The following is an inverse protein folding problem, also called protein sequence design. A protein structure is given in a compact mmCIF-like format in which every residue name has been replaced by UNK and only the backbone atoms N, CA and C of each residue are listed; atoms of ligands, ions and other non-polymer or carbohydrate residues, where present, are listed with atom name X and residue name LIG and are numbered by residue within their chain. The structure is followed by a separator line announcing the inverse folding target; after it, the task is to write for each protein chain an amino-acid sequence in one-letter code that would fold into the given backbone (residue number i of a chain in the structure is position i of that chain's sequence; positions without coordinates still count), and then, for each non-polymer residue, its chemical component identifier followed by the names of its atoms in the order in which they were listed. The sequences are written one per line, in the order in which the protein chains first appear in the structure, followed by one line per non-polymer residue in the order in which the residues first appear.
data_IF_850751855925
#
_entry.id   IF_850751855925
#
_cell.length_a   1.000
_cell.length_b   1.000
_cell.length_c   1.000
_cell.angle_alpha   90.00
_cell.angle_beta   90.00
_cell.angle_gamma   90.00
#
_symmetry.space_group_name_H-M   'P 1'
#
loop_
_entity.id
_entity.type
_entity.pdbx_description
1 polymer ?
#
# COMPACT_ATOMS: atom_id res chain seq x y z
N UNK A 1 -19.87 -60.93 35.94
CA UNK A 1 -18.66 -60.95 37.06
C UNK A 1 -17.85 -61.45 36.04
N UNK A 2 -16.78 -59.81 36.31
CA UNK A 2 -17.00 -58.96 37.62
C UNK A 2 -16.53 -58.21 36.63
N UNK A 3 -16.79 -56.25 36.99
CA UNK A 3 -16.42 -55.30 36.44
C UNK A 3 -15.74 -54.26 37.26
N UNK A 4 -14.70 -54.13 36.75
CA UNK A 4 -13.46 -52.91 37.14
C UNK A 4 -13.16 -51.89 36.54
N UNK A 5 -13.81 -50.60 36.87
CA UNK A 5 -13.44 -49.31 36.54
C UNK A 5 -12.40 -48.69 37.19
N UNK A 6 -11.31 -48.12 36.19
CA UNK A 6 -10.54 -46.99 36.93
C UNK A 6 -10.69 -45.74 36.20
N UNK A 7 -10.89 -45.01 36.91
CA UNK A 7 -11.15 -43.12 36.36
C UNK A 7 -9.72 -42.53 36.30
N UNK A 8 -9.54 -41.52 35.61
CA UNK A 8 -8.66 -40.58 36.02
C UNK A 8 -9.04 -39.35 35.52
N UNK A 9 -8.49 -38.16 36.27
CA UNK A 9 -9.16 -36.94 36.51
C UNK A 9 -9.25 -36.14 35.89
N UNK A 10 -9.89 -35.27 35.33
CA UNK A 10 -10.14 -33.78 34.87
C UNK A 10 -9.45 -32.90 36.32
N UNK A 11 -8.22 -32.14 35.96
CA UNK A 11 -7.61 -30.98 36.50
C UNK A 11 -8.62 -29.94 35.43
N UNK A 12 -9.29 -28.90 36.52
CA UNK A 12 -10.22 -28.22 36.19
C UNK A 12 -8.69 -26.92 36.51
N UNK A 13 -8.54 -25.53 35.68
CA UNK A 13 -7.76 -24.30 35.96
C UNK A 13 -8.56 -23.15 36.44
N UNK A 14 -8.95 -23.43 37.50
CA UNK A 14 -9.83 -21.94 37.95
C UNK A 14 -8.52 -20.80 38.18
N UNK A 15 -8.99 -19.78 37.22
CA UNK A 15 -8.28 -18.66 37.57
C UNK A 15 -8.96 -17.90 38.60
N UNK A 16 -8.49 -17.32 40.01
CA UNK A 16 -9.24 -16.60 40.70
C UNK A 16 -9.46 -14.78 40.58
N UNK A 17 -10.14 -14.16 40.37
CA UNK A 17 -9.94 -12.32 40.01
C UNK A 17 -10.23 -11.94 41.53
N UNK A 18 -8.51 -11.39 41.53
CA UNK A 18 -8.09 -10.21 43.01
C UNK A 18 -9.02 -9.20 42.68
N UNK A 19 -10.61 -9.01 43.53
CA UNK A 19 -10.97 -7.67 43.83
C UNK A 19 -10.40 -6.86 44.87
N UNK A 20 -9.22 -6.06 45.06
CA UNK A 20 -9.22 -5.26 46.58
C UNK A 20 -10.27 -4.01 46.32
N UNK A 21 -10.81 -3.96 47.34
CA UNK A 21 -12.18 -2.47 47.52
C UNK A 21 -11.26 -2.23 49.14
N UNK A 22 -11.45 -1.05 49.31
CA UNK A 22 -11.02 -0.61 51.01
C UNK A 22 -11.97 0.67 51.04
N UNK A 23 -12.59 0.95 52.07
CA UNK A 23 -13.61 1.70 52.26
C UNK A 23 -12.75 3.34 52.68
N UNK A 24 -13.44 4.49 52.47
CA UNK A 24 -13.44 5.74 52.90
C UNK A 24 -14.37 6.05 53.29
N UNK A 25 -14.39 6.83 54.55
CA UNK A 25 -15.10 7.60 55.48
C UNK A 25 -15.66 8.78 54.93
N UNK A 26 -16.89 9.17 54.87
CA UNK A 26 -17.35 10.60 54.94
C UNK A 26 -17.51 10.94 56.13
N UNK A 27 -17.38 12.67 56.28
CA UNK A 27 -18.33 13.57 57.47
C UNK A 27 -18.63 14.89 56.94
N UNK A 28 -19.33 15.09 57.69
CA UNK A 28 -19.96 16.17 56.78
C UNK A 28 -20.42 17.71 58.04
N UNK A 29 -19.96 19.29 57.53
CA UNK A 29 -20.03 20.49 58.31
C UNK A 29 -19.92 21.13 57.08
N UNK A 30 -20.19 22.53 56.76
CA UNK A 30 -21.32 23.15 57.64
C UNK A 30 -21.36 24.70 57.42
N UNK A 31 -22.52 25.06 56.25
CA UNK A 31 -22.70 26.07 56.05
C UNK A 31 -21.94 27.51 56.35
N UNK A 32 -21.80 28.28 55.10
CA UNK A 32 -22.04 29.68 55.32
C UNK A 32 -21.90 30.39 53.70
N UNK A 33 -22.27 31.52 53.73
CA UNK A 33 -22.59 32.24 52.19
C UNK A 33 -22.11 33.69 52.23
N UNK A 34 -22.38 34.36 51.45
CA UNK A 34 -20.96 35.69 50.86
C UNK A 34 -22.28 36.94 50.15
N UNK A 35 -21.58 38.26 50.37
CA UNK A 35 -21.34 38.95 49.39
C UNK A 35 -20.33 40.39 49.61
N UNK A 36 -19.63 40.93 49.63
CA UNK A 36 -20.09 41.07 48.10
C UNK A 36 -19.24 41.51 46.51
N UNK A 37 -19.25 42.36 45.62
CA UNK A 37 -17.87 42.20 44.29
C UNK A 37 -17.31 43.45 44.01
N UNK A 38 -16.39 43.58 42.98
CA UNK A 38 -15.78 44.59 42.78
C UNK A 38 -15.55 44.09 41.10
N UNK A 39 -15.70 45.40 40.20
CA UNK A 39 -14.93 45.09 38.73
C UNK A 39 -13.92 44.96 38.33
N UNK A 40 -12.97 45.03 37.18
CA UNK A 40 -11.50 45.05 36.55
C UNK A 40 -12.10 44.08 35.38
N UNK A 41 -11.71 44.43 33.98
CA UNK A 41 -11.35 43.92 33.01
C UNK A 41 -10.52 44.13 32.49
N UNK A 42 -9.76 42.76 31.75
CA UNK A 42 -9.11 43.69 30.40
C UNK A 42 -9.62 42.69 29.21
N UNK A 43 -9.93 43.05 28.29
CA UNK A 43 -10.45 42.42 27.17
C UNK A 43 -9.21 41.28 26.08
N UNK A 44 -10.13 39.99 25.93
CA UNK A 44 -9.09 39.45 24.81
C UNK A 44 -9.44 39.19 23.33
N UNK A 45 -8.67 39.80 22.65
CA UNK A 45 -9.17 40.32 20.56
C UNK A 45 -9.32 38.53 20.50
N UNK A 46 -10.76 38.31 20.40
CA UNK A 46 -11.17 36.79 19.74
C UNK A 46 -10.45 37.35 18.03
N UNK A 47 -9.47 37.47 18.15
CA UNK A 47 -9.50 36.61 16.43
C UNK A 47 -9.58 35.01 16.53
N UNK A 48 -10.76 35.13 15.10
CA UNK A 48 -10.55 33.71 14.36
C UNK A 48 -10.03 33.41 13.55
N UNK A 49 -9.04 33.32 14.20
CA UNK A 49 -7.97 32.48 12.88
C UNK A 49 -8.53 31.21 12.45
N UNK A 50 -8.93 31.19 11.31
CA UNK A 50 -9.21 30.20 10.05
C UNK A 50 -8.22 29.40 10.31
N UNK A 51 -7.32 28.63 10.82
CA UNK A 51 -6.55 27.59 10.60
C UNK A 51 -6.67 27.04 9.46
N UNK A 52 -6.42 27.47 8.18
CA UNK A 52 -5.76 26.73 6.98
C UNK A 52 -5.59 25.19 7.22
N UNK A 53 -6.83 24.25 7.47
CA UNK A 53 -6.18 22.92 7.52
C UNK A 53 -5.56 22.54 6.53
N UNK A 54 -4.41 22.29 6.98
CA UNK A 54 -3.48 21.36 5.47
C UNK A 54 -4.16 20.01 5.56
N UNK A 55 -4.20 19.64 4.24
CA UNK A 55 -5.13 18.72 3.69
C UNK A 55 -3.98 17.62 4.25
N UNK A 56 -4.10 16.13 4.70
CA UNK A 56 -3.02 15.32 5.18
C UNK A 56 -2.56 14.84 3.80
N UNK A 57 -1.33 14.69 3.75
CA UNK A 57 -0.61 14.19 2.59
C UNK A 57 -1.04 12.94 1.74
N UNK A 58 -0.95 12.11 2.61
CA UNK A 58 -2.03 11.35 2.58
C UNK A 58 -3.43 11.22 1.56
N UNK A 59 -4.12 12.20 1.93
CA UNK A 59 -5.93 12.66 1.67
C UNK A 59 -4.97 13.37 0.09
N UNK A 60 -4.00 13.94 -0.39
CA UNK A 60 -3.76 14.62 -1.16
C UNK A 60 -3.03 13.48 -2.37
N UNK A 61 -2.33 12.40 -1.97
CA UNK A 61 -2.07 11.50 -2.45
C UNK A 61 -3.15 10.44 -3.23
N UNK A 62 -4.24 9.90 -2.15
CA UNK A 62 -5.40 9.41 -2.95
C UNK A 62 -6.49 10.09 -3.35
N UNK A 63 -6.71 11.54 -3.76
CA UNK A 63 -7.33 12.47 -4.21
C UNK A 63 -6.62 12.20 -5.84
N UNK A 64 -4.96 12.35 -5.95
CA UNK A 64 -4.27 12.23 -7.02
C UNK A 64 -4.39 11.00 -7.75
N UNK A 65 -3.85 9.89 -7.07
CA UNK A 65 -4.54 8.10 -7.63
C UNK A 65 -5.92 7.61 -8.05
N UNK A 66 -7.02 8.55 -7.30
CA UNK A 66 -8.59 7.96 -7.42
C UNK A 66 -8.95 8.78 -9.01
N UNK A 67 -8.12 10.62 -8.83
CA UNK A 67 -8.67 11.12 -10.14
C UNK A 67 -7.85 10.23 -11.62
N UNK A 68 -6.66 10.06 -11.23
CA UNK A 68 -5.41 9.07 -12.07
C UNK A 68 -6.63 8.07 -12.89
N UNK A 69 -7.27 6.94 -11.76
CA UNK A 69 -7.81 5.51 -11.91
C UNK A 69 -8.93 6.00 -12.81
N UNK A 70 -9.65 7.58 -12.39
CA UNK A 70 -11.26 7.71 -12.90
C UNK A 70 -10.69 8.46 -14.53
N UNK A 71 -9.91 8.90 -14.98
CA UNK A 71 -9.60 9.71 -15.74
C UNK A 71 -8.80 8.44 -17.05
N UNK A 72 -7.91 7.42 -16.24
CA UNK A 72 -7.48 6.39 -17.30
C UNK A 72 -7.53 5.10 -15.97
N UNK A 73 -8.62 4.13 -16.64
CA UNK A 73 -9.23 3.38 -15.63
C UNK A 73 -8.44 1.60 -15.86
N UNK A 74 -8.33 0.64 -14.97
CA UNK A 74 -7.50 -0.42 -15.55
C UNK A 74 -8.26 -1.27 -15.74
N UNK A 75 -8.27 -2.03 -17.04
CA UNK A 75 -9.42 -2.90 -18.02
C UNK A 75 -9.86 -3.83 -16.97
N UNK A 76 -10.96 -4.29 -17.05
CA UNK A 76 -11.91 -4.49 -15.83
C UNK A 76 -12.65 -4.63 -14.33
N UNK A 77 -12.00 -2.77 -14.15
CA UNK A 77 -12.26 -2.51 -12.98
C UNK A 77 -12.30 -1.25 -13.04
N UNK A 78 -13.66 -0.69 -12.21
CA UNK A 78 -14.25 0.64 -11.93
C UNK A 78 -13.95 0.73 -10.31
N UNK A 79 -13.54 1.97 -10.09
CA UNK A 79 -13.47 2.40 -8.48
C UNK A 79 -14.33 4.03 -7.71
N UNK A 80 -14.63 3.84 -6.91
CA UNK A 80 -15.76 5.04 -6.48
C UNK A 80 -15.46 4.96 -4.89
N UNK A 81 -15.49 6.08 -4.24
CA UNK A 81 -15.40 5.60 -2.93
C UNK A 81 -16.64 5.41 -2.35
N UNK A 82 -16.52 4.44 -1.36
CA UNK A 82 -17.67 4.31 -0.03
C UNK A 82 -18.26 4.85 0.02
N UNK A 83 -18.26 6.56 0.97
CA UNK A 83 -19.05 7.30 0.97
C UNK A 83 -18.37 8.87 0.43
N UNK A 84 -18.92 9.57 -0.09
CA UNK A 84 -18.36 10.98 -1.23
C UNK A 84 -17.20 11.61 0.15
N UNK A 85 -17.78 11.75 1.25
CA UNK A 85 -16.54 12.25 2.43
C UNK A 85 -15.47 11.44 3.09
N UNK A 86 -15.45 10.09 2.28
CA UNK A 86 -13.97 9.62 3.12
C UNK A 86 -13.36 9.08 1.94
N UNK A 87 -12.05 9.69 1.75
CA UNK A 87 -11.16 9.45 0.66
C UNK A 87 -10.41 8.08 0.87
N UNK A 88 -10.77 7.41 2.08
CA UNK A 88 -9.61 6.25 3.16
C UNK A 88 -10.69 5.12 2.78
N UNK A 89 -11.52 4.64 2.00
CA UNK A 89 -12.49 3.46 1.89
C UNK A 89 -12.96 3.49 0.24
N UNK A 90 -12.36 2.95 -0.64
CA UNK A 90 -12.90 2.75 -1.95
C UNK A 90 -13.48 1.14 -2.19
N UNK A 91 -14.51 1.90 -2.74
CA UNK A 91 -14.97 0.35 -3.76
C UNK A 91 -14.85 0.38 -4.66
N UNK A 92 -14.40 -1.41 -5.01
CA UNK A 92 -13.67 -1.70 -6.43
C UNK A 92 -14.29 -2.55 -6.79
N UNK A 93 -15.13 -2.47 -8.02
CA UNK A 93 -16.07 -3.39 -8.54
C UNK A 93 -14.66 -4.01 -10.02
N UNK A 94 -14.94 -5.05 -9.97
CA UNK A 94 -14.33 -5.92 -10.76
C UNK A 94 -14.92 -6.97 -11.60
N UNK A 95 -14.77 -7.00 -12.70
CA UNK A 95 -15.34 -7.92 -14.04
C UNK A 95 -14.63 -9.06 -14.39
N UNK A 96 -14.84 -9.91 -14.49
CA UNK A 96 -14.08 -11.56 -14.92
C UNK A 96 -13.69 -11.34 -16.24
N UNK A 97 -12.76 -11.22 -16.81
CA UNK A 97 -11.92 -11.22 -18.01
C UNK A 97 -12.78 -12.67 -18.70
N UNK A 98 -12.34 -11.88 -20.60
CA UNK A 98 -12.89 -13.16 -20.57
C UNK A 98 -11.96 -14.54 -21.19
N UNK A 99 -12.89 -15.63 -22.03
CA UNK A 99 -11.60 -16.80 -21.80
C UNK A 99 -11.35 -16.84 -20.80
N UNK A 100 -12.01 -16.69 -19.42
CA UNK A 100 -11.34 -17.56 -18.06
C UNK A 100 -12.45 -18.24 -17.77
N UNK A 101 -12.12 -18.79 -16.23
CA UNK A 101 -13.34 -19.26 -15.73
C UNK A 101 -14.16 -18.41 -14.92
N UNK A 102 -13.74 -16.71 -14.41
CA UNK A 102 -14.04 -15.91 -14.42
C UNK A 102 -15.49 -15.21 -15.31
N UNK A 103 -15.29 -15.38 -16.84
CA UNK A 103 -16.05 -14.60 -17.96
C UNK A 103 -16.80 -14.32 -16.96
N UNK A 104 -18.01 -13.04 -16.86
CA UNK A 104 -19.27 -12.79 -16.81
C UNK A 104 -19.55 -12.47 -15.67
N UNK A 105 -18.55 -12.76 -14.68
CA UNK A 105 -18.70 -11.97 -13.12
C UNK A 105 -18.07 -10.66 -12.44
N UNK A 106 -18.83 -10.54 -11.80
CA UNK A 106 -19.05 -8.99 -10.85
C UNK A 106 -18.93 -9.48 -9.62
N UNK A 107 -17.09 -8.98 -9.45
CA UNK A 107 -17.25 -9.16 -8.11
C UNK A 107 -16.72 -7.48 -7.31
N UNK A 108 -17.26 -7.58 -6.42
CA UNK A 108 -16.86 -5.98 -5.36
C UNK A 108 -16.10 -6.65 -4.25
N UNK A 109 -15.28 -5.72 -3.76
CA UNK A 109 -14.23 -5.47 -3.48
C UNK A 109 -13.71 -4.05 -3.05
N UNK A 110 -13.51 -4.11 -1.14
CA UNK A 110 -12.81 -3.20 -0.31
C UNK A 110 -11.25 -2.87 -0.67
N UNK A 111 -10.97 -1.41 -0.77
CA UNK A 111 -9.53 -0.93 -0.28
C UNK A 111 -9.74 -0.20 0.79
N UNK A 112 -9.20 -0.06 1.73
CA UNK A 112 -9.10 0.49 2.93
C UNK A 112 -7.86 0.54 3.30
N UNK A 113 -7.02 2.40 3.35
CA UNK A 113 -6.29 2.93 3.26
C UNK A 113 -5.55 3.42 4.87
N UNK A 114 -4.15 3.15 5.36
CA UNK A 114 -4.10 3.82 6.72
C UNK A 114 -3.59 5.10 6.66
N UNK A 115 -3.80 6.04 7.62
CA UNK A 115 -3.52 7.37 7.85
C UNK A 115 -2.37 7.89 7.57
N UNK A 116 -1.30 7.29 7.30
CA UNK A 116 -0.06 7.80 6.48
C UNK A 116 0.34 6.84 5.19
N UNK A 117 -0.82 6.32 4.37
CA UNK A 117 -0.48 5.79 3.36
C UNK A 117 0.16 7.35 2.03
N UNK A 118 1.58 6.87 1.59
CA UNK A 118 1.46 5.27 0.79
C UNK A 118 2.92 4.68 1.92
N UNK A 119 2.76 5.25 3.21
CA UNK A 119 4.19 4.72 3.71
C UNK A 119 3.41 3.41 4.24
N UNK A 120 3.03 3.48 5.08
CA UNK A 120 1.78 1.72 5.16
C UNK A 120 0.71 0.97 3.67
N UNK A 121 0.56 -0.16 3.58
CA UNK A 121 0.02 -0.54 2.84
C UNK A 121 -1.51 -0.65 3.13
N UNK A 122 -2.28 -0.13 2.25
CA UNK A 122 -3.73 -0.39 2.51
C UNK A 122 -4.26 -2.21 2.20
N UNK A 123 -5.53 -2.42 2.62
CA UNK A 123 -6.11 -3.33 2.90
C UNK A 123 -6.78 -3.83 2.14
N UNK A 124 -7.03 -4.77 1.02
CA UNK A 124 -7.76 -4.69 0.10
C UNK A 124 -8.39 -6.11 0.08
N UNK A 125 -9.45 -6.12 0.31
CA UNK A 125 -10.83 -7.12 0.60
C UNK A 125 -12.06 -7.71 -0.27
N UNK A 126 -11.83 -8.40 -0.92
CA UNK A 126 -13.19 -8.79 -1.32
C UNK A 126 -14.61 -8.79 -0.60
N UNK A 127 -15.51 -8.10 -0.99
CA UNK A 127 -16.79 -8.34 -0.37
C UNK A 127 -17.75 -9.81 -0.55
N UNK A 128 -17.71 -10.41 -2.07
CA UNK A 128 -18.39 -11.10 -2.57
C UNK A 128 -17.73 -12.46 -2.20
N UNK A 129 -17.84 -13.21 -2.05
CA UNK A 129 -17.32 -14.54 -1.46
C UNK A 129 -16.58 -15.28 -2.52
N UNK A 130 -15.08 -14.81 -2.58
CA UNK A 130 -14.33 -16.12 -3.54
C UNK A 130 -14.12 -17.41 -2.62
N UNK A 131 -13.72 -18.30 -4.19
CA UNK A 131 -12.59 -19.32 -3.44
C UNK A 131 -11.60 -19.33 -4.29
N UNK A 132 -10.28 -19.13 -3.55
CA UNK A 132 -9.41 -18.75 -4.30
C UNK A 132 -8.15 -19.37 -3.40
N UNK A 133 -6.97 -20.07 -3.77
CA UNK A 133 -5.81 -20.60 -3.34
C UNK A 133 -5.37 -19.35 -2.44
N UNK A 134 -5.61 -18.17 -2.86
CA UNK A 134 -4.39 -16.70 -2.58
C UNK A 134 -5.69 -15.73 -1.25
N UNK A 135 -6.74 -16.34 -1.42
CA UNK A 135 -7.94 -15.30 -0.75
C UNK A 135 -8.42 -16.18 0.55
N UNK A 136 -8.84 -15.38 1.60
CA UNK A 136 -8.83 -15.67 3.25
C UNK A 136 -10.41 -15.75 3.04
N UNK A 137 -11.00 -16.77 3.65
CA UNK A 137 -12.53 -16.80 4.02
C UNK A 137 -13.14 -15.88 4.36
N UNK A 138 -12.38 -14.69 5.21
CA UNK A 138 -13.05 -13.12 5.44
C UNK A 138 -13.09 -12.15 4.40
N UNK A 139 -12.08 -12.95 2.55
CA UNK A 139 -12.26 -11.89 1.83
C UNK A 139 -11.27 -10.72 1.92
N UNK A 140 -10.49 -11.00 2.88
CA UNK A 140 -8.85 -10.74 2.14
C UNK A 140 -7.88 -11.56 1.39
N UNK A 141 -6.94 -10.40 1.08
CA UNK A 141 -5.93 -10.73 -0.36
C UNK A 141 -4.52 -11.07 0.36
N UNK A 142 -4.12 -12.46 0.19
CA UNK A 142 -2.71 -12.57 0.30
C UNK A 142 -1.75 -12.63 -0.81
N UNK A 143 -1.35 -10.72 -1.08
CA UNK A 143 -0.35 -10.85 -1.96
C UNK A 143 1.19 -10.60 -1.17
N UNK A 144 2.09 -10.58 -1.61
CA UNK A 144 3.06 -9.62 -1.48
C UNK A 144 3.60 -8.28 -0.48
N UNK A 145 3.20 -7.79 -1.74
CA UNK A 145 2.91 -5.97 -2.07
C UNK A 145 2.08 -5.66 -1.03
N UNK A 146 1.72 -6.25 -0.31
CA UNK A 146 0.09 -5.66 0.62
C UNK A 146 0.57 -6.06 1.68
N UNK A 147 2.18 -7.06 1.99
CA UNK A 147 2.39 -6.33 3.32
C UNK A 147 3.68 -5.45 3.03
N UNK A 148 4.30 -5.19 4.58
CA UNK A 148 5.57 -3.86 4.75
C UNK A 148 6.82 -5.27 4.31
N UNK A 149 7.83 -4.50 4.02
CA UNK A 149 9.15 -4.85 3.72
C UNK A 149 9.86 -5.70 5.13
N UNK A 150 10.32 -6.78 4.93
CA UNK A 150 10.96 -7.78 6.13
C UNK A 150 12.30 -7.16 5.91
N UNK A 151 13.14 -7.24 6.62
CA UNK A 151 14.59 -7.28 6.89
C UNK A 151 14.93 -8.38 6.85
N UNK A 152 14.76 -9.35 6.10
CA UNK A 152 15.09 -10.51 6.15
C UNK A 152 16.09 -10.47 4.84
N UNK A 153 17.22 -10.86 4.65
CA UNK A 153 18.24 -10.97 3.30
C UNK A 153 18.27 -12.35 3.06
N UNK A 154 17.64 -13.41 3.77
CA UNK A 154 17.20 -14.42 3.43
C UNK A 154 16.24 -15.19 2.82
N UNK A 155 15.59 -14.04 2.64
CA UNK A 155 13.84 -14.31 2.51
C UNK A 155 14.30 -14.30 0.70
N UNK A 156 14.83 -13.79 -0.04
CA UNK A 156 15.16 -14.08 -1.58
C UNK A 156 14.22 -12.66 -1.88
N UNK A 157 13.51 -12.24 -1.50
CA UNK A 157 12.38 -11.33 -1.99
C UNK A 157 12.66 -10.31 -2.34
N UNK A 158 11.92 -9.41 -3.60
CA UNK A 158 12.32 -8.17 -4.01
C UNK A 158 12.08 -7.06 -3.07
N UNK A 159 12.44 -5.61 -3.76
CA UNK A 159 11.51 -4.82 -2.49
C UNK A 159 10.63 -4.45 -3.44
N UNK A 160 10.09 -4.60 -4.72
CA UNK A 160 9.36 -4.69 -5.25
C UNK A 160 8.31 -5.44 -5.24
N UNK A 161 8.35 -6.50 -4.62
CA UNK A 161 7.85 -7.81 -4.41
C UNK A 161 7.11 -7.31 -3.32
N UNK A 162 7.03 -6.37 -2.08
CA UNK A 162 6.58 -5.73 -1.09
C UNK A 162 5.79 -4.36 -1.24
N UNK A 163 5.26 -4.41 -0.20
CA UNK A 163 5.04 -2.23 -0.05
C UNK A 163 6.63 -1.79 0.05
N UNK A 164 5.80 -1.09 -0.58
CA UNK A 164 7.30 0.28 -0.27
C UNK A 164 6.79 1.96 -0.80
N UNK A 165 6.91 3.11 -0.48
CA UNK A 165 6.25 4.41 -0.79
C UNK A 165 5.78 4.69 -2.25
N UNK A 166 6.56 4.20 -3.44
CA UNK A 166 6.33 3.86 -4.77
C UNK A 166 5.35 3.49 -5.21
N UNK A 167 4.80 2.33 -4.56
CA UNK A 167 3.75 1.37 -4.83
C UNK A 167 2.43 2.19 -4.69
N UNK A 168 1.56 1.91 -5.49
CA UNK A 168 -0.33 2.94 -5.75
C UNK A 168 -0.95 2.04 -6.32
N UNK A 169 -1.95 2.36 -6.18
CA UNK A 169 -2.91 1.42 -5.89
C UNK A 169 -3.13 0.80 -7.83
N UNK A 170 -2.73 1.74 -8.70
CA UNK A 170 -2.57 0.74 -9.91
C UNK A 170 -1.64 -0.74 -9.88
N UNK A 171 -0.50 -0.28 -9.03
CA UNK A 171 0.10 -1.21 -9.40
C UNK A 171 -0.58 -2.43 -8.60
N UNK A 172 -1.28 -2.35 -7.23
CA UNK A 172 -1.88 -3.39 -6.75
C UNK A 172 -3.12 -4.10 -7.51
N UNK A 173 -4.32 -3.34 -8.44
CA UNK A 173 -4.57 -3.74 -9.24
C UNK A 173 -3.90 -5.23 -10.47
N UNK A 174 -3.05 -4.33 -10.52
CA UNK A 174 -2.52 -5.45 -11.90
C UNK A 174 -1.98 -6.45 -10.99
N UNK A 175 -1.15 -6.44 -9.92
CA UNK A 175 -0.93 -7.67 -9.03
C UNK A 175 -2.35 -8.34 -8.57
N UNK A 176 -3.91 -7.99 -8.14
CA UNK A 176 -4.72 -8.64 -8.21
C UNK A 176 -4.94 -9.63 -9.25
N UNK A 177 -5.45 -8.93 -10.50
CA UNK A 177 -5.29 -9.56 -11.91
C UNK A 177 -4.12 -10.75 -12.06
N UNK A 178 -3.04 -10.53 -11.82
CA UNK A 178 -2.38 -11.62 -12.09
C UNK A 178 -2.47 -12.92 -10.79
N UNK A 179 -2.70 -12.15 -9.62
CA UNK A 179 -2.87 -13.57 -8.66
C UNK A 179 -4.14 -14.24 -8.98
N UNK A 180 -5.43 -13.91 -9.62
CA UNK A 180 -6.67 -14.41 -9.87
C UNK A 180 -6.45 -15.45 -11.63
N UNK A 181 -5.08 -14.93 -11.96
CA UNK A 181 -5.26 -16.12 -13.09
C UNK A 181 -4.05 -17.23 -12.96
N UNK A 182 -2.60 -16.47 -11.95
CA UNK A 182 -1.97 -17.74 -11.98
C UNK A 182 -1.37 -17.56 -10.28
N UNK A 183 -2.60 -18.35 -9.54
CA UNK A 183 -2.56 -18.44 -7.86
C UNK A 183 -1.47 -19.36 -7.23
N UNK A 184 -0.29 -18.71 -6.64
CA UNK A 184 0.35 -18.76 -5.78
C UNK A 184 0.28 -20.23 -4.39
N UNK A 185 0.26 -21.31 -4.96
CA UNK A 185 -0.12 -22.71 -4.51
C UNK A 185 1.72 -23.22 -3.54
N UNK A 186 2.33 -22.14 -3.24
CA UNK A 186 3.25 -22.45 -2.30
C UNK A 186 3.02 -21.98 -0.77
N UNK A 187 2.06 -20.45 -0.98
CA UNK A 187 2.02 -20.37 0.37
C UNK A 187 0.95 -19.67 -0.11
N UNK A 188 -0.32 -20.44 -0.01
CA UNK A 188 -2.06 -20.08 0.36
C UNK A 188 -2.18 -20.10 1.62
N UNK A 189 -3.51 -19.03 0.91
CA UNK A 189 -4.11 -18.20 2.18
C UNK A 189 -5.63 -19.33 2.66
N UNK A 190 -5.75 -19.91 1.24
CA UNK A 190 -6.94 -21.12 1.72
C UNK A 190 -6.01 -22.48 1.06
N UNK A 191 -5.84 -23.41 1.58
CA UNK A 191 -5.16 -24.18 1.33
C UNK A 191 -6.01 -25.62 0.23
N UNK A 192 -6.96 -25.47 1.25
CA UNK A 192 -8.21 -26.61 -0.08
C UNK A 192 -8.38 -25.98 -1.08
N UNK A 193 -8.63 -24.47 -1.52
CA UNK A 193 -8.82 -24.00 -2.45
C UNK A 193 -7.29 -24.16 -3.36
N UNK A 194 -6.19 -24.41 -2.92
CA UNK A 194 -4.57 -24.71 -3.36
C UNK A 194 -4.48 -26.32 -3.67
N UNK A 195 -5.08 -26.88 -2.48
CA UNK A 195 -5.48 -28.61 -3.41
C UNK A 195 -5.84 -28.86 -4.46
N UNK A 196 -7.36 -28.23 -4.35
CA UNK A 196 -8.56 -28.37 -5.37
C UNK A 196 -7.74 -27.41 -6.89
N UNK A 197 -7.10 -26.39 -6.77
CA UNK A 197 -6.63 -25.44 -7.73
C UNK A 197 -5.65 -26.80 -8.68
N UNK A 198 -4.53 -27.28 -7.79
CA UNK A 198 -3.45 -28.56 -8.11
C UNK A 198 -3.96 -29.37 -8.95
N UNK A 199 -5.31 -30.23 -8.38
CA UNK A 199 -5.49 -31.20 -9.04
C UNK A 199 -6.46 -30.63 -10.69
N UNK A 200 -7.08 -29.36 -10.39
CA UNK A 200 -7.75 -28.87 -11.75
C UNK A 200 -6.90 -29.01 -12.74
N UNK A 201 -5.53 -28.07 -12.51
CA UNK A 201 -4.58 -27.38 -13.50
C UNK A 201 -3.24 -28.94 -13.54
N UNK A 202 -3.03 -29.80 -12.87
CA UNK A 202 -2.30 -30.82 -13.29
C UNK A 202 -3.20 -32.04 -14.06
N UNK A 203 -4.65 -32.65 -13.98
CA UNK A 203 -5.19 -33.39 -14.90
C UNK A 203 -5.91 -32.53 -16.03
N UNK A 204 -5.38 -31.37 -16.22
CA UNK A 204 -5.31 -30.40 -17.32
C UNK A 204 -7.10 -30.05 -17.35
N UNK A 205 -7.78 -30.05 -16.62
CA UNK A 205 -9.42 -29.79 -16.27
C UNK A 205 -10.21 -30.95 -16.67
N UNK A 206 -9.70 -31.81 -16.29
CA UNK A 206 -10.52 -33.38 -16.80
C UNK A 206 -10.92 -33.34 -15.17
N UNK A 207 -10.38 -33.13 -13.95
CA UNK A 207 -10.76 -32.66 -12.50
C UNK A 207 -12.00 -31.01 -13.03
N UNK A 208 -13.30 -31.18 -12.57
CA UNK A 208 -14.06 -29.99 -12.83
C UNK A 208 -14.24 -29.52 -11.42
N UNK A 209 -14.06 -30.44 -10.49
CA UNK A 209 -14.92 -29.53 -8.63
C UNK A 209 -13.98 -28.07 -8.56
N UNK A 210 -13.02 -27.46 -8.65
CA UNK A 210 -12.50 -26.39 -8.62
C UNK A 210 -13.51 -25.39 -10.02
N UNK A 211 -13.74 -25.48 -11.11
CA UNK A 211 -13.94 -24.76 -12.19
C UNK A 211 -15.61 -24.64 -12.01
N UNK A 212 -16.26 -25.59 -11.39
CA UNK A 212 -17.68 -25.91 -10.79
C UNK A 212 -18.23 -24.88 -9.65
N UNK A 213 -17.19 -24.94 -8.65
CA UNK A 213 -17.05 -23.71 -7.59
C UNK A 213 -16.98 -22.60 -8.05
N UNK A 214 -15.81 -22.52 -9.11
CA UNK A 214 -15.61 -20.98 -9.70
C UNK A 214 -17.28 -20.27 -10.61
N UNK A 215 -17.47 -20.83 -11.22
CA UNK A 215 -19.08 -20.76 -12.51
C UNK A 215 -20.41 -20.68 -11.53
N UNK A 216 -19.93 -21.69 -10.64
CA UNK A 216 -20.88 -21.09 -9.52
C UNK A 216 -21.53 -19.85 -8.75
N UNK A 217 -20.09 -19.66 -8.30
CA UNK A 217 -19.84 -18.08 -7.56
C UNK A 217 -20.33 -16.72 -9.06
N UNK A 218 -19.65 -17.02 -9.97
CA UNK A 218 -19.64 -16.46 -11.02
C UNK A 218 -21.22 -15.92 -11.42
N UNK A 219 -22.40 -16.96 -11.68
CA UNK A 219 -23.45 -17.09 -11.72
C UNK A 219 -24.14 -16.50 -10.50
N UNK A 220 -23.87 -16.62 -9.64
CA UNK A 220 -24.14 -15.60 -7.98
C UNK A 220 -23.73 -14.46 -8.00
N UNK A 221 -23.04 -13.52 -8.94
CA UNK A 221 -22.51 -12.31 -9.26
C UNK A 221 -23.53 -11.36 -10.20
N UNK A 222 -24.47 -12.50 -10.80
CA UNK A 222 -24.80 -11.92 -11.85
C UNK A 222 -26.55 -11.04 -11.15
N UNK A 223 -26.70 -12.01 -10.06
CA UNK A 223 -27.66 -11.30 -9.38
C UNK A 223 -27.25 -9.71 -8.66
N UNK A 224 -26.21 -9.51 -8.34
CA UNK A 224 -25.62 -8.78 -7.57
C UNK A 224 -24.89 -7.14 -8.91
N UNK A 225 -24.79 -7.76 -10.29
CA UNK A 225 -24.85 -6.88 -11.01
C UNK A 225 -26.28 -6.08 -11.37
N UNK A 226 -27.24 -6.99 -11.15
CA UNK A 226 -28.28 -6.96 -11.99
C UNK A 226 -29.03 -6.00 -10.71
N UNK A 227 -29.19 -6.24 -9.79
CA UNK A 227 -29.13 -5.46 -8.50
C UNK A 227 -28.35 -3.75 -8.64
N UNK A 228 -27.24 -3.54 -8.90
CA UNK A 228 -26.49 -3.06 -8.60
C UNK A 228 -26.73 -2.16 -9.87
N UNK A 229 -27.30 -2.25 -10.67
CA UNK A 229 -28.08 -1.89 -12.28
C UNK A 229 -26.73 -1.83 -13.25
N UNK A 230 -25.40 -2.12 -13.47
CA UNK A 230 -24.13 -2.79 -13.88
C UNK A 230 -24.34 -3.92 -15.06
N UNK A 231 -24.03 -3.27 -15.88
CA UNK A 231 -23.43 -4.44 -17.18
C UNK A 231 -22.14 -4.74 -17.35
N UNK A 232 -22.55 -5.85 -17.23
CA UNK A 232 -20.74 -6.77 -17.24
C UNK A 232 -20.14 -6.81 -18.87
N UNK A 233 -19.54 -6.26 -19.02
CA UNK A 233 -18.47 -6.91 -20.05
C UNK A 233 -18.84 -8.09 -20.52
N UNK A 234 -18.92 -8.88 -21.68
CA UNK A 234 -18.65 -10.44 -22.09
C UNK A 234 -17.96 -10.43 -23.03
N UNK A 235 -17.25 -9.67 -23.70
CA UNK A 235 -16.67 -9.48 -25.16
C UNK A 235 -15.46 -9.03 -25.06
N UNK A 236 -14.09 -9.40 -25.44
CA UNK A 236 -12.38 -8.81 -25.31
C UNK A 236 -13.03 -6.86 -25.64
N UNK A 237 -13.97 -6.72 -26.60
CA UNK A 237 -13.87 -5.15 -27.05
C UNK A 237 -14.73 -4.53 -25.82
N UNK A 238 -15.30 -5.21 -25.61
CA UNK A 238 -16.38 -4.41 -24.19
C UNK A 238 -15.13 -4.61 -22.67
N UNK A 239 -14.41 -4.88 -22.62
CA UNK A 239 -13.56 -5.41 -21.52
C UNK A 239 -12.12 -4.16 -21.68
N UNK A 240 -11.65 -4.29 -22.57
CA UNK A 240 -10.69 -3.82 -23.20
C UNK A 240 -11.30 -2.48 -23.76
N UNK A 241 -11.76 -1.15 -22.67
CA UNK A 241 -12.51 -0.31 -22.76
C UNK A 241 -11.36 0.76 -23.70
N UNK A 242 -11.51 0.93 -24.51
CA UNK A 242 -10.30 1.44 -25.77
C UNK A 242 -9.53 3.14 -24.83
N UNK A 243 -8.58 2.80 -24.21
CA UNK A 243 -7.48 3.81 -23.81
C UNK A 243 -7.05 4.55 -24.83
N UNK A 244 -8.10 5.69 -25.15
CA UNK A 244 -7.48 6.33 -26.39
C UNK A 244 -6.24 7.16 -26.11
N UNK A 245 -4.69 6.63 -26.41
CA UNK A 245 -3.50 6.92 -26.42
C UNK A 245 -3.66 8.46 -27.40
N UNK A 246 -3.06 9.67 -26.68
CA UNK A 246 -3.21 10.60 -27.38
C UNK A 246 -2.21 10.24 -28.46
N UNK A 247 -3.39 10.82 -29.69
CA UNK A 247 -2.40 10.77 -30.77
C UNK A 247 -1.52 11.32 -31.52
N UNK A 248 -0.33 10.99 -31.26
CA UNK A 248 0.96 11.75 -31.48
C UNK A 248 1.13 12.11 -32.64
N UNK A 249 0.47 13.45 -33.01
CA UNK A 249 0.43 14.32 -33.95
C UNK A 249 -0.08 15.62 -33.63
N UNK A 250 0.64 16.53 -32.71
CA UNK A 250 0.96 17.75 -32.36
C UNK A 250 1.85 18.29 -31.20
N UNK A 251 2.80 19.17 -31.30
CA UNK A 251 3.87 19.95 -30.65
C UNK A 251 4.39 18.78 -29.65
N UNK A 252 5.69 19.00 -29.19
CA UNK A 252 6.18 18.59 -28.41
C UNK A 252 5.87 20.65 -27.85
N UNK A 253 5.65 20.26 -26.14
CA UNK A 253 5.81 21.79 -25.60
C UNK A 253 6.10 21.73 -24.03
N UNK A 254 6.68 22.03 -23.70
CA UNK A 254 6.91 22.01 -22.24
C UNK A 254 5.99 22.73 -20.82
N UNK A 255 5.46 21.86 -20.03
CA UNK A 255 4.87 21.99 -18.94
C UNK A 255 5.48 21.69 -17.64
N UNK A 256 6.73 22.46 -17.00
CA UNK A 256 7.55 22.16 -16.31
C UNK A 256 8.07 23.51 -15.69
N UNK A 257 7.62 24.30 -15.64
CA UNK A 257 7.78 25.62 -14.92
C UNK A 257 6.66 26.21 -14.09
N UNK A 258 6.50 27.49 -13.70
CA UNK A 258 5.04 28.19 -12.91
C UNK A 258 4.95 27.30 -11.39
N UNK A 259 5.27 26.64 -10.25
CA UNK A 259 5.79 26.43 -9.79
C UNK A 259 6.86 26.23 -8.28
N UNK A 260 7.96 27.57 -8.48
CA UNK A 260 8.34 28.13 -7.62
C UNK A 260 7.85 28.91 -7.38
N UNK A 261 7.33 29.09 -5.77
CA UNK A 261 6.41 29.62 -4.85
C UNK A 261 7.66 31.38 -4.42
N UNK A 262 7.23 32.95 -5.38
CA UNK A 262 8.57 33.23 -4.60
C UNK A 262 8.02 33.95 -3.21
N UNK A 263 9.11 33.91 -2.45
CA UNK A 263 8.93 34.28 -1.19
C UNK A 263 10.33 33.81 -0.27
N UNK A 264 11.32 34.29 -0.60
CA UNK A 264 12.65 34.50 -0.40
C UNK A 264 13.06 36.11 0.01
N UNK A 265 12.24 37.13 1.22
CA UNK A 265 12.53 37.96 1.89
C UNK A 265 14.66 38.41 1.50
N UNK A 266 14.56 38.94 0.61
CA UNK A 266 16.33 39.14 0.73
C UNK A 266 16.43 40.41 1.82
N UNK A 267 17.43 40.46 3.01
CA UNK A 267 17.90 41.47 3.77
C UNK A 267 18.74 42.29 2.85
N UNK A 268 18.51 43.70 2.64
CA UNK A 268 19.82 44.37 2.31
C UNK A 268 20.77 44.73 3.68
N UNK A 269 22.13 44.39 3.32
CA UNK A 269 23.11 45.15 3.65
C UNK A 269 23.85 46.17 3.22
N UNK A 270 24.29 47.39 3.19
CA UNK A 270 25.24 48.02 2.70
C UNK A 270 26.25 48.52 3.00
N UNK A 271 27.01 48.80 2.21
CA UNK A 271 28.47 49.06 2.43
C UNK A 271 29.20 48.19 2.59
N UNK A 272 30.57 48.26 2.42
CA UNK A 272 31.65 49.81 1.83
C UNK A 272 32.41 49.19 1.68
N UNK A 273 33.44 50.39 0.63
CA UNK A 273 34.20 49.98 -0.42
C UNK A 273 35.52 50.41 0.06
N UNK A 274 36.68 50.29 -0.79
CA UNK A 274 38.27 49.95 -0.75
C UNK A 274 38.98 49.13 -1.58
N UNK A 275 40.01 49.97 -2.80
CA UNK A 275 40.93 49.18 -3.21
C UNK A 275 41.88 49.50 -2.65
N UNK A 276 42.94 48.68 -3.09
CA UNK A 276 44.55 49.20 -3.74
C UNK A 276 45.15 48.08 -3.96
N UNK A 277 45.52 48.30 -5.24
CA UNK A 277 47.04 47.97 -5.51
C UNK A 277 48.13 46.70 -5.98
N UNK A 278 48.92 46.95 -6.40
CA UNK A 278 49.92 45.58 -6.74
C UNK A 278 51.03 46.07 -6.70
N UNK A 279 51.56 44.77 -6.33
CA UNK A 279 53.49 44.80 -6.24
C UNK A 279 53.54 43.12 -6.72
N UNK A 280 54.72 43.28 -7.53
CA UNK A 280 55.29 41.83 -8.14
C UNK A 280 56.62 41.83 -8.27
N UNK A 281 57.52 41.26 -7.36
CA UNK A 281 58.99 40.94 -8.03
C UNK A 281 59.77 39.55 -7.32
N UNK A 282 60.68 38.91 -7.66
CA UNK A 282 60.88 37.96 -7.59
C UNK A 282 61.89 37.86 -5.92
N UNK A 283 62.27 35.97 -5.96
CA UNK A 283 63.37 35.57 -5.38
C UNK A 283 63.24 34.40 -4.73
N UNK A 284 64.38 33.61 -5.02
CA UNK A 284 64.81 32.87 -3.37
C UNK A 284 64.48 31.90 -2.89
N UNK A 285 64.81 30.52 -3.75
CA UNK A 285 65.87 29.01 -3.57
C UNK A 285 65.76 29.04 -2.41
N UNK A 286 65.64 27.50 -1.97
CA UNK A 286 66.01 26.39 -1.55
C UNK A 286 65.30 25.24 -0.78
N UNK A 287 65.94 24.00 -1.53
CA UNK A 287 65.84 23.13 -0.62
C UNK A 287 64.74 21.88 0.20
N UNK A 288 64.90 20.91 0.23
CA UNK A 288 65.11 19.67 -0.33
C UNK A 288 63.96 18.59 -0.46
N UNK A 289 64.24 17.10 -0.41
CA UNK A 289 64.83 16.07 -1.50
C UNK A 289 64.05 14.95 -1.52
N UNK A 290 64.00 14.52 -2.86
CA UNK A 290 64.49 12.93 -3.22
C UNK A 290 64.18 11.89 -3.42
N UNK A 291 64.53 11.04 -4.62
CA UNK A 291 63.43 9.68 -4.29
C UNK A 291 62.16 9.37 -4.62
N UNK A 292 61.99 8.15 -5.21
CA UNK A 292 62.87 6.61 -5.68
C UNK A 292 62.08 5.91 -6.01
N UNK A 293 61.38 5.61 -7.04
CA UNK A 293 61.50 4.73 -8.00
C UNK A 293 59.83 3.24 -7.53
N UNK A 294 59.47 2.41 -8.72
CA UNK A 294 58.73 1.20 -8.72
C UNK A 294 57.17 1.08 -8.34
N UNK A 295 56.75 0.42 -8.53
CA UNK A 295 56.90 -0.80 -9.59
C UNK A 295 55.50 -1.18 -10.36
N UNK A 296 55.97 -2.33 -11.28
CA UNK A 296 55.18 -2.79 -12.58
C UNK A 296 54.75 -4.51 -12.48
N UNK A 297 54.22 -4.89 -13.21
CA UNK A 297 54.06 -6.57 -13.76
C UNK A 297 53.58 -7.15 -13.11
N UNK A 298 52.79 -8.02 -13.40
CA UNK A 298 52.77 -9.18 -13.06
C UNK A 298 52.13 -9.85 -14.64
N UNK A 299 52.33 -10.53 -15.90
CA UNK A 299 51.62 -11.24 -16.62
C UNK A 299 51.81 -12.19 -16.44
N UNK A 300 50.53 -13.15 -16.58
CA UNK A 300 51.22 -14.86 -16.96
C UNK A 300 49.98 -15.30 -18.13
N UNK A 301 50.03 -16.12 -19.03
CA UNK A 301 49.27 -16.60 -20.10
C UNK A 301 49.38 -18.20 -19.88
N UNK A 302 48.12 -18.54 -20.82
CA UNK A 302 48.50 -19.93 -21.65
C UNK A 302 47.38 -20.44 -20.52
N UNK A 303 47.09 -21.37 -20.81
CA UNK A 303 46.86 -22.51 -22.31
C UNK A 303 45.56 -23.10 -22.28
N UNK A 304 44.89 -23.23 -24.11
CA UNK A 304 44.03 -23.80 -24.08
C UNK A 304 43.69 -25.04 -25.36
N UNK A 305 42.78 -26.26 -24.27
CA UNK A 305 42.32 -27.14 -25.01
C UNK A 305 42.48 -28.41 -24.37
N UNK A 306 41.41 -29.31 -24.39
CA UNK A 306 41.19 -30.48 -24.79
C UNK A 306 39.81 -30.90 -25.45
N UNK A 307 38.98 -31.44 -26.26
CA UNK A 307 38.09 -32.10 -26.79
C UNK A 307 38.02 -33.80 -26.64
N UNK A 308 36.82 -34.50 -26.17
CA UNK A 308 36.43 -35.66 -26.75
C UNK A 308 36.04 -36.70 -25.32
N UNK A 309 35.37 -38.07 -25.64
CA UNK A 309 34.73 -38.72 -25.03
C UNK A 309 34.30 -38.52 -23.49
#
# INVERSE_FOLDING_TARGET
MSTVNTAWTTNEISLQVSTVTKPIHISVQGDRAPPPQTHTTPGVRSGITMAHQATPSSQKALMMELKSLQEQPVEGFRITLVEESDLYNWEVAIFGPPNTLYEGGYFKAHIKFPVDYPYSPPTFRFLTKMWHPNIYENGDVCISILHPPVDDPQSGELPSERWNPTQNVRTILLSVISLLNEPNTFSPANVDASVMFRKWRDSKGKDKEYAEIIRKQVLSTTAEAERDGVKVPTTLAEYCVQTRVPSQDSSSDLLYDDLYDDDMEEEEEDDDDSELESVGEAGGLSTLDDDGMSSRCYDNQDDSGNEDS
#
